data_IF_466490887291
#
_entry.id   IF_466490887291
#
_cell.length_a   1.000
_cell.length_b   1.000
_cell.length_c   1.000
_cell.angle_alpha   90.00
_cell.angle_beta   90.00
_cell.angle_gamma   90.00
#
_symmetry.space_group_name_H-M   'P 1'
#
loop_
_entity.id
_entity.type
_entity.pdbx_description
1 polymer ?
#
# COMPACT_ATOMS: atom_id res chain seq x y z
N UNK A 1 -57.54 40.86 -38.34
CA UNK A 1 -57.11 41.31 -36.86
C UNK A 1 -56.33 40.20 -36.19
N UNK A 2 -55.10 40.47 -35.97
CA UNK A 2 -54.08 41.57 -35.64
C UNK A 2 -52.54 41.39 -36.48
N UNK A 3 -52.16 42.72 -36.76
CA UNK A 3 -50.88 43.03 -36.80
C UNK A 3 -49.22 42.29 -37.01
N UNK A 4 -48.51 42.34 -38.01
CA UNK A 4 -47.63 42.73 -38.27
C UNK A 4 -46.49 43.20 -37.49
N UNK A 5 -45.30 43.00 -37.70
CA UNK A 5 -44.24 43.61 -37.97
C UNK A 5 -42.93 43.13 -38.65
N UNK A 6 -42.75 43.44 -39.75
CA UNK A 6 -41.03 44.15 -39.99
C UNK A 6 -40.15 43.39 -40.12
N UNK A 7 -39.48 42.68 -41.37
CA UNK A 7 -37.81 43.74 -42.39
C UNK A 7 -37.21 43.86 -41.89
N UNK A 8 -35.73 42.97 -42.10
CA UNK A 8 -34.77 43.33 -42.93
C UNK A 8 -33.78 42.90 -43.41
N UNK A 9 -33.47 42.31 -44.80
CA UNK A 9 -31.84 41.76 -45.67
C UNK A 9 -30.89 41.09 -45.11
N UNK A 10 -30.13 40.35 -46.04
CA UNK A 10 -29.78 40.87 -47.63
C UNK A 10 -29.60 39.62 -48.09
N UNK A 11 -29.06 39.74 -49.50
CA UNK A 11 -29.16 38.59 -50.34
C UNK A 11 -27.74 39.13 -50.89
N UNK A 12 -26.71 38.63 -51.23
CA UNK A 12 -26.34 38.37 -52.88
C UNK A 12 -25.29 37.35 -53.02
N UNK A 13 -24.97 36.02 -53.59
CA UNK A 13 -25.11 35.81 -54.98
C UNK A 13 -23.47 35.84 -55.44
N UNK A 14 -23.25 34.83 -55.37
CA UNK A 14 -22.54 34.28 -57.21
C UNK A 14 -21.96 33.48 -57.16
N UNK A 15 -22.86 31.74 -57.68
CA UNK A 15 -22.68 31.11 -59.11
C UNK A 15 -21.45 30.27 -59.01
N UNK A 16 -21.57 28.48 -58.95
CA UNK A 16 -21.33 27.98 -59.48
C UNK A 16 -20.15 27.77 -60.86
N UNK A 17 -19.39 26.73 -61.55
CA UNK A 17 -19.06 26.36 -62.63
C UNK A 17 -18.81 24.95 -62.74
N UNK A 18 -19.24 23.99 -63.25
CA UNK A 18 -18.61 22.60 -63.51
C UNK A 18 -18.09 22.59 -64.40
N UNK A 19 -16.90 21.96 -64.27
CA UNK A 19 -16.80 20.56 -65.54
C UNK A 19 -15.93 19.16 -65.02
N UNK A 20 -16.01 18.22 -65.33
CA UNK A 20 -15.75 16.53 -65.73
C UNK A 20 -14.89 17.00 -67.24
N UNK A 21 -14.17 15.97 -67.54
CA UNK A 21 -13.44 14.41 -67.16
C UNK A 21 -12.63 14.57 -68.47
N UNK A 22 -11.28 13.84 -68.10
CA UNK A 22 -10.69 12.21 -68.79
C UNK A 22 -9.48 11.74 -68.40
N UNK A 23 -9.61 10.70 -68.11
CA UNK A 23 -8.15 9.53 -67.41
C UNK A 23 -7.47 10.03 -68.82
N UNK A 24 -6.04 10.01 -67.99
CA UNK A 24 -4.69 9.07 -69.20
C UNK A 24 -3.84 8.69 -67.62
N UNK A 25 -3.29 7.27 -67.69
CA UNK A 25 -2.71 6.25 -67.08
C UNK A 25 -1.88 6.14 -66.99
N UNK A 26 -1.06 6.34 -65.96
CA UNK A 26 0.10 6.42 -66.05
C UNK A 26 0.51 5.34 -64.53
N UNK A 27 0.60 4.07 -64.82
CA UNK A 27 1.19 2.93 -64.15
C UNK A 27 2.36 2.95 -63.01
N UNK A 28 2.79 3.54 -61.85
CA UNK A 28 2.93 2.38 -60.65
C UNK A 28 4.69 2.21 -60.69
N UNK A 29 5.03 3.21 -60.22
CA UNK A 29 5.95 2.49 -59.02
C UNK A 29 6.22 3.28 -58.10
N UNK A 30 5.22 3.74 -56.92
CA UNK A 30 5.30 3.93 -55.70
C UNK A 30 5.79 3.14 -54.81
N UNK A 31 7.02 3.32 -54.18
CA UNK A 31 7.43 3.35 -52.61
C UNK A 31 6.87 3.28 -51.71
N UNK A 32 5.97 2.28 -51.52
CA UNK A 32 5.10 3.38 -50.40
C UNK A 32 5.77 3.46 -49.08
N UNK A 33 6.61 4.02 -48.49
CA UNK A 33 7.56 3.83 -47.39
C UNK A 33 6.24 4.58 -46.09
N UNK A 34 5.86 3.62 -45.81
CA UNK A 34 4.74 4.49 -44.17
C UNK A 34 6.00 5.10 -43.78
N UNK A 35 5.79 5.77 -43.20
CA UNK A 35 6.85 6.36 -42.26
C UNK A 35 5.78 6.54 -40.91
N UNK A 36 6.34 5.51 -40.26
CA UNK A 36 5.69 5.09 -39.01
C UNK A 36 5.25 6.80 -38.27
N UNK A 37 4.25 7.05 -38.05
CA UNK A 37 3.24 7.80 -37.16
C UNK A 37 4.65 7.40 -35.61
N UNK A 38 5.45 9.13 -35.12
CA UNK A 38 5.34 9.00 -33.86
C UNK A 38 4.38 9.28 -32.94
N UNK A 39 4.38 8.01 -31.63
CA UNK A 39 3.66 8.61 -30.68
C UNK A 39 4.23 9.22 -29.25
N UNK A 40 3.39 10.42 -29.03
CA UNK A 40 3.92 11.22 -28.02
C UNK A 40 3.25 10.67 -26.77
N UNK A 41 4.04 10.12 -25.77
CA UNK A 41 3.36 10.04 -24.65
C UNK A 41 4.26 11.08 -22.92
N UNK A 42 3.16 11.74 -22.33
CA UNK A 42 3.44 12.23 -21.23
C UNK A 42 3.42 11.53 -20.16
N UNK A 43 4.79 11.59 -19.28
CA UNK A 43 4.82 10.65 -18.01
C UNK A 43 3.50 11.41 -17.11
N UNK A 44 2.97 10.66 -16.24
CA UNK A 44 1.56 10.58 -15.29
C UNK A 44 2.21 10.44 -13.94
N UNK A 45 3.40 10.35 -13.55
CA UNK A 45 4.14 10.49 -12.61
C UNK A 45 5.47 10.15 -12.40
N UNK A 46 5.80 10.31 -11.04
CA UNK A 46 7.42 10.09 -10.78
C UNK A 46 7.79 9.06 -10.19
N UNK A 47 8.83 7.97 -10.04
CA UNK A 47 9.56 7.32 -9.14
C UNK A 47 9.70 7.60 -7.99
N UNK A 48 9.83 7.26 -6.75
CA UNK A 48 10.33 7.74 -5.90
C UNK A 48 10.95 6.99 -4.24
N UNK A 49 12.33 6.34 -4.63
CA UNK A 49 12.73 5.47 -3.49
C UNK A 49 14.62 5.39 -3.64
N UNK A 50 15.21 4.62 -3.04
CA UNK A 50 16.68 5.07 -2.34
C UNK A 50 17.47 4.44 -3.23
N UNK A 51 16.91 3.71 -4.66
CA UNK A 51 18.08 3.21 -5.31
C UNK A 51 18.21 4.28 -6.86
N UNK A 52 19.29 4.87 -6.75
CA UNK A 52 19.73 5.29 -8.08
C UNK A 52 20.05 4.97 -9.00
N UNK A 53 21.15 4.07 -8.71
CA UNK A 53 21.37 3.04 -9.86
C UNK A 53 20.73 2.05 -10.30
N UNK A 54 21.11 1.94 -11.99
CA UNK A 54 20.42 1.26 -12.91
C UNK A 54 21.37 0.01 -12.81
N UNK A 55 20.94 -1.35 -11.89
CA UNK A 55 22.01 -2.12 -11.65
C UNK A 55 20.60 -3.45 -11.65
N UNK A 56 20.97 -4.15 -12.17
CA UNK A 56 19.58 -5.22 -12.75
C UNK A 56 18.90 -6.50 -11.83
N UNK A 57 19.38 -6.40 -10.94
CA UNK A 57 18.56 -7.61 -9.39
C UNK A 57 18.45 -6.99 -8.14
N UNK A 58 17.64 -7.76 -7.42
CA UNK A 58 17.43 -7.22 -6.11
C UNK A 58 16.40 -6.27 -5.74
N UNK A 59 15.17 -6.57 -6.65
CA UNK A 59 14.33 -5.35 -7.12
C UNK A 59 13.64 -5.71 -5.90
N UNK A 60 13.01 -6.95 -5.37
CA UNK A 60 12.24 -7.44 -4.36
C UNK A 60 11.72 -6.72 -2.94
N UNK A 61 12.83 -6.35 -2.77
CA UNK A 61 12.57 -5.83 -1.39
C UNK A 61 12.64 -4.04 -1.29
N UNK A 62 12.54 -3.45 -2.85
CA UNK A 62 12.52 -2.40 -2.98
C UNK A 62 11.10 -1.92 -2.65
N UNK A 63 10.25 -0.75 -1.63
CA UNK A 63 9.94 -0.21 -1.84
C UNK A 63 10.16 1.47 -2.22
N UNK A 64 8.74 1.65 -3.20
CA UNK A 64 8.68 2.81 -3.84
C UNK A 64 7.18 3.47 -3.66
N UNK A 65 7.37 4.94 -4.05
CA UNK A 65 6.23 5.98 -4.32
C UNK A 65 6.22 5.86 -5.47
N UNK A 66 4.87 6.12 -5.89
CA UNK A 66 4.78 6.41 -7.34
C UNK A 66 3.81 7.76 -6.51
N UNK A 67 4.75 8.90 -7.41
CA UNK A 67 3.91 10.64 -6.95
C UNK A 67 3.24 10.91 -8.22
N UNK A 68 2.07 10.65 -8.65
CA UNK A 68 1.33 11.31 -10.10
C UNK A 68 1.03 12.64 -9.99
N UNK A 69 1.15 12.86 -11.37
CA UNK A 69 0.54 14.22 -11.78
C UNK A 69 -1.23 14.27 -11.69
N UNK A 70 -1.57 15.22 -10.74
CA UNK A 70 -2.83 15.56 -10.58
C UNK A 70 -3.40 16.35 -11.66
N UNK A 71 -2.66 17.27 -11.69
CA UNK A 71 -3.11 18.00 -12.87
C UNK A 71 -3.38 17.39 -14.10
N UNK A 72 -3.01 16.14 -14.63
CA UNK A 72 -2.62 15.51 -15.87
C UNK A 72 -4.34 14.51 -15.91
N UNK A 73 -3.82 13.72 -14.53
CA UNK A 73 -5.03 12.74 -14.11
C UNK A 73 -6.81 13.26 -13.27
N UNK A 74 -6.41 14.17 -12.41
CA UNK A 74 -7.36 14.35 -11.82
C UNK A 74 -7.20 14.00 -9.92
N UNK A 75 -7.64 14.27 -9.33
CA UNK A 75 -7.79 13.83 -7.96
C UNK A 75 -8.02 12.53 -7.33
N UNK A 76 -9.09 12.33 -8.46
CA UNK A 76 -9.91 10.91 -7.90
C UNK A 76 -9.39 9.55 -9.12
N UNK A 77 -8.35 9.67 -10.08
CA UNK A 77 -8.37 9.35 -10.45
C UNK A 77 -7.30 7.72 -9.94
N UNK A 78 -7.21 7.70 -8.64
CA UNK A 78 -6.80 6.72 -8.01
C UNK A 78 -8.27 5.74 -6.97
N UNK A 79 -9.80 6.36 -7.39
CA UNK A 79 -10.80 5.62 -6.51
C UNK A 79 -10.77 4.34 -6.86
N UNK A 80 -10.97 2.96 -6.34
CA UNK A 80 -11.10 2.40 -6.12
C UNK A 80 -9.67 1.29 -6.21
N UNK A 81 -8.89 1.68 -6.44
CA UNK A 81 -7.45 1.23 -6.58
C UNK A 81 -7.05 0.18 -5.31
N UNK A 82 -7.40 0.52 -4.49
CA UNK A 82 -6.90 0.31 -3.02
C UNK A 82 -7.89 -1.45 -2.64
N UNK A 83 -8.52 -1.52 -3.80
CA UNK A 83 -9.30 -2.79 -4.01
C UNK A 83 -8.22 -4.48 -4.65
N UNK A 84 -7.78 -3.80 -5.06
CA UNK A 84 -6.62 -4.68 -5.60
C UNK A 84 -5.44 -4.97 -5.04
N UNK A 85 -4.74 -6.10 -4.97
CA UNK A 85 -3.44 -6.36 -4.00
C UNK A 85 -1.94 -6.12 -4.94
N UNK A 86 -2.28 -6.28 -6.40
CA UNK A 86 -1.16 -5.47 -7.38
C UNK A 86 -1.71 -4.64 -8.47
N UNK A 87 -0.70 -4.14 -8.92
CA UNK A 87 -0.43 -3.41 -10.12
C UNK A 87 0.75 -3.21 -11.36
N UNK A 88 0.73 -3.49 -12.74
CA UNK A 88 1.19 -3.35 -13.73
C UNK A 88 1.65 -1.58 -13.59
N UNK A 89 2.66 -1.66 -13.51
CA UNK A 89 3.35 -0.34 -13.45
C UNK A 89 4.34 -0.20 -14.97
N UNK A 90 3.63 0.62 -15.87
CA UNK A 90 4.52 0.97 -17.40
C UNK A 90 5.43 2.58 -16.98
N UNK A 91 7.05 2.35 -17.26
CA UNK A 91 7.94 3.15 -17.09
C UNK A 91 9.02 3.40 -18.15
N UNK A 92 9.60 4.59 -17.97
CA UNK A 92 10.38 4.98 -19.38
C UNK A 92 11.77 4.43 -18.86
N UNK A 93 12.98 3.83 -19.40
CA UNK A 93 14.45 4.12 -19.31
C UNK A 93 14.70 5.04 -19.29
N UNK A 94 14.22 6.21 -18.99
CA UNK A 94 14.48 7.19 -19.47
C UNK A 94 16.25 7.64 -19.73
N UNK A 95 17.23 7.21 -18.88
CA UNK A 95 18.63 6.72 -18.68
C UNK A 95 19.54 6.26 -20.06
N UNK A 96 18.52 5.36 -20.43
CA UNK A 96 19.09 4.83 -21.57
C UNK A 96 19.80 5.85 -23.03
N UNK A 97 20.69 5.70 -23.45
CA UNK A 97 21.64 6.48 -24.31
C UNK A 97 20.74 5.60 -25.70
N UNK A 98 20.62 6.49 -26.38
CA UNK A 98 19.65 6.29 -27.70
C UNK A 98 20.57 5.23 -28.74
N UNK A 99 21.83 5.83 -28.13
CA UNK A 99 22.73 4.86 -29.30
C UNK A 99 23.23 3.39 -29.09
N UNK A 100 22.88 3.22 -27.92
CA UNK A 100 23.32 1.99 -27.36
C UNK A 100 21.40 0.83 -27.87
N UNK A 101 20.75 1.55 -28.27
CA UNK A 101 19.64 0.89 -28.66
C UNK A 101 19.88 -0.31 -29.59
N UNK A 102 19.35 -1.76 -29.25
CA UNK A 102 19.61 -3.08 -29.63
C UNK A 102 18.42 -3.20 -30.61
N UNK A 103 18.83 -3.45 -32.36
CA UNK A 103 17.08 -4.02 -32.63
C UNK A 103 17.47 -5.24 -33.02
N UNK A 104 18.45 -5.71 -33.45
CA UNK A 104 18.63 -7.41 -33.66
C UNK A 104 18.86 -8.28 -31.92
N UNK A 105 19.58 -9.53 -32.01
CA UNK A 105 20.11 -10.78 -31.43
C UNK A 105 21.10 -10.06 -30.86
N UNK A 106 20.92 -10.54 -29.31
CA UNK A 106 22.10 -10.23 -28.61
C UNK A 106 22.03 -11.47 -27.58
N UNK A 107 22.98 -11.91 -26.45
CA UNK A 107 23.61 -12.47 -25.47
C UNK A 107 22.50 -11.38 -24.39
N UNK A 108 21.69 -12.60 -23.61
CA UNK A 108 21.08 -12.04 -22.53
C UNK A 108 22.19 -11.30 -21.39
N UNK A 109 21.80 -10.15 -20.52
CA UNK A 109 22.60 -9.84 -19.98
C UNK A 109 24.31 -9.85 -20.38
N UNK A 110 24.11 -10.27 -21.63
CA UNK A 110 26.00 -10.33 -22.02
C UNK A 110 26.40 -11.35 -21.95
N UNK A 111 25.40 -12.73 -21.27
CA UNK A 111 26.56 -14.23 -20.92
C UNK A 111 26.30 -14.77 -21.87
N UNK A 112 27.61 -14.64 -22.26
CA UNK A 112 27.96 -15.97 -23.40
C UNK A 112 27.50 -17.65 -23.43
N UNK A 113 27.44 -18.15 -22.29
CA UNK A 113 26.88 -19.41 -22.31
C UNK A 113 25.32 -19.21 -22.81
N UNK A 114 24.48 -18.03 -22.38
CA UNK A 114 23.04 -18.80 -23.14
C UNK A 114 23.11 -18.03 -24.61
N UNK A 115 22.08 -18.53 -25.09
CA UNK A 115 21.95 -18.29 -26.70
C UNK A 115 21.81 -17.03 -27.00
N UNK A 116 22.11 -16.58 -28.32
CA UNK A 116 21.68 -15.59 -28.68
C UNK A 116 20.81 -15.37 -29.16
N UNK A 117 19.56 -14.49 -28.91
CA UNK A 117 17.97 -14.41 -29.12
C UNK A 117 17.50 -12.71 -29.23
N UNK A 118 16.69 -13.01 -30.15
CA UNK A 118 16.63 -11.07 -30.32
C UNK A 118 16.08 -10.53 -29.31
N UNK A 119 16.12 -9.36 -29.71
CA UNK A 119 15.63 -8.31 -28.11
C UNK A 119 14.53 -8.34 -27.79
N UNK A 120 13.98 -8.76 -28.90
CA UNK A 120 11.94 -8.69 -28.09
C UNK A 120 11.76 -10.30 -27.63
N UNK A 121 12.97 -11.22 -27.53
CA UNK A 121 12.72 -12.40 -26.93
C UNK A 121 13.36 -12.41 -25.63
N UNK A 122 13.67 -11.31 -24.85
CA UNK A 122 14.41 -10.99 -23.77
C UNK A 122 14.15 -9.66 -22.94
N UNK A 123 13.85 -9.14 -21.99
CA UNK A 123 13.65 -8.21 -21.24
C UNK A 123 14.85 -7.04 -20.83
N UNK A 124 15.52 -6.80 -21.98
CA UNK A 124 16.73 -5.89 -21.99
C UNK A 124 16.24 -4.37 -22.03
N UNK A 125 16.93 -3.18 -21.44
CA UNK A 125 16.51 -2.25 -21.68
C UNK A 125 16.82 -1.21 -22.81
N UNK A 126 18.08 -1.96 -23.82
CA UNK A 126 17.82 -1.04 -24.39
C UNK A 126 17.34 -1.87 -26.07
N UNK A 127 15.84 -0.91 -25.49
CA UNK A 127 14.92 -1.32 -26.95
C UNK A 127 14.78 0.22 -27.20
N UNK A 128 14.04 -0.20 -29.01
CA UNK A 128 13.57 1.06 -30.09
C UNK A 128 12.54 1.92 -28.60
N UNK A 129 11.71 1.44 -28.39
CA UNK A 129 11.08 2.00 -27.40
C UNK A 129 11.27 1.43 -25.89
N UNK A 130 11.39 2.50 -24.98
CA UNK A 130 12.61 1.79 -23.86
C UNK A 130 11.49 1.95 -22.63
N UNK A 131 10.68 0.87 -22.94
CA UNK A 131 9.19 0.71 -22.28
C UNK A 131 9.32 -0.15 -21.19
N UNK A 132 9.75 -0.22 -20.09
CA UNK A 132 9.91 -1.19 -18.81
C UNK A 132 8.03 -1.44 -18.27
N UNK A 133 7.85 -2.75 -18.08
CA UNK A 133 6.27 -2.93 -17.26
C UNK A 133 7.36 -3.91 -15.71
N UNK A 134 6.48 -3.95 -14.80
CA UNK A 134 6.49 -5.15 -13.78
C UNK A 134 5.48 -4.73 -12.89
N UNK A 135 4.66 -6.04 -12.43
CA UNK A 135 3.86 -6.31 -11.57
C UNK A 135 4.44 -5.83 -10.36
N UNK A 136 3.49 -5.26 -9.35
CA UNK A 136 4.41 -4.64 -8.28
C UNK A 136 3.35 -5.00 -7.34
N UNK A 137 3.68 -5.37 -5.64
CA UNK A 137 2.44 -5.34 -4.22
C UNK A 137 1.87 -4.08 -4.52
N UNK A 138 0.38 -3.55 -4.62
CA UNK A 138 0.38 -2.49 -4.16
C UNK A 138 0.02 -2.27 -2.46
N UNK A 139 1.34 -1.50 -1.96
CA UNK A 139 1.28 -1.23 -0.41
C UNK A 139 0.30 -0.46 0.41
N UNK A 140 -0.12 0.35 -1.18
CA UNK A 140 -0.94 1.47 -0.21
C UNK A 140 -1.22 2.36 -1.42
N UNK A 141 -2.61 3.18 -1.07
CA UNK A 141 -2.94 4.45 -1.90
C UNK A 141 -3.04 5.17 -1.34
N UNK A 142 -2.22 6.88 -1.14
CA UNK A 142 -2.68 7.70 -0.02
C UNK A 142 -2.96 9.19 -0.91
N UNK A 143 -3.98 10.04 -0.22
CA UNK A 143 -3.82 11.31 -0.53
C UNK A 143 -3.23 12.00 -1.32
N UNK A 144 -3.36 13.06 -1.78
CA UNK A 144 -2.23 13.84 -2.94
C UNK A 144 -1.67 12.72 -4.35
N UNK A 145 -2.67 11.45 -4.60
CA UNK A 145 -1.93 10.95 -5.88
C UNK A 145 -0.39 9.99 -5.65
N UNK A 146 -0.56 9.66 -4.27
CA UNK A 146 0.49 8.45 -3.84
C UNK A 146 0.37 7.54 -3.78
N UNK A 147 0.98 6.51 -4.70
CA UNK A 147 0.62 4.74 -4.78
C UNK A 147 2.18 4.22 -4.10
N UNK A 148 2.06 3.83 -3.37
CA UNK A 148 3.21 2.97 -2.51
C UNK A 148 2.84 1.50 -3.11
N UNK A 149 4.32 1.25 -3.75
CA UNK A 149 4.71 -0.51 -4.23
C UNK A 149 5.76 -1.29 -4.10
N UNK A 150 5.97 -2.56 -4.40
CA UNK A 150 7.22 -3.07 -3.61
C UNK A 150 7.54 -3.96 -4.99
N UNK A 151 8.50 -4.24 -5.27
CA UNK A 151 9.01 -4.86 -6.15
C UNK A 151 9.11 -4.64 -7.64
N UNK A 152 8.90 -2.76 -7.40
CA UNK A 152 9.35 -2.00 -9.28
C UNK A 152 10.81 -1.88 -8.99
N UNK A 153 10.75 -2.20 -10.59
CA UNK A 153 12.28 -2.11 -10.86
C UNK A 153 13.10 -0.68 -11.54
N UNK A 154 12.52 0.85 -10.96
CA UNK A 154 12.23 1.50 -11.62
C UNK A 154 13.18 2.27 -10.52
N UNK A 155 14.30 2.87 -10.65
CA UNK A 155 15.38 3.76 -10.63
C UNK A 155 14.68 4.93 -9.67
N UNK A 156 14.90 6.03 -8.78
CA UNK A 156 14.42 7.03 -8.48
C UNK A 156 14.75 8.38 -9.45
N UNK A 157 13.52 8.52 -9.77
CA UNK A 157 13.18 9.83 -10.90
C UNK A 157 13.01 9.46 -12.16
N UNK A 158 12.53 8.00 -12.13
CA UNK A 158 12.11 7.51 -13.16
C UNK A 158 10.79 7.51 -13.92
N UNK A 159 10.83 8.28 -15.27
CA UNK A 159 9.01 8.27 -15.23
C UNK A 159 8.28 7.35 -15.51
N UNK A 160 7.24 7.42 -14.88
CA UNK A 160 5.90 6.72 -15.09
C UNK A 160 4.87 6.77 -16.40
N UNK A 161 4.70 5.94 -16.93
CA UNK A 161 3.91 6.25 -17.91
C UNK A 161 2.08 6.05 -17.56
N UNK A 162 2.04 4.62 -17.07
CA UNK A 162 0.59 4.64 -16.62
C UNK A 162 0.76 3.39 -15.31
N UNK A 163 -0.19 2.92 -14.64
CA UNK A 163 -0.51 2.03 -14.01
C UNK A 163 -1.90 1.59 -14.01
N UNK A 164 -1.54 0.25 -14.17
CA UNK A 164 -3.35 -0.54 -13.95
C UNK A 164 -3.17 -1.43 -12.88
N UNK A 165 -4.47 -1.74 -12.61
CA UNK A 165 -4.16 -2.87 -11.70
C UNK A 165 -4.47 -4.28 -12.44
N UNK A 166 -3.48 -5.28 -11.62
CA UNK A 166 -3.81 -6.43 -12.28
C UNK A 166 -4.99 -7.01 -11.89
N UNK A 167 -5.33 -8.27 -12.98
CA UNK A 167 -6.35 -8.62 -12.57
C UNK A 167 -6.18 -10.57 -13.49
N UNK A 168 -6.40 -11.23 -12.79
CA UNK A 168 -6.19 -12.14 -12.86
C UNK A 168 -6.53 -12.95 -14.24
N UNK A 169 -7.31 -12.45 -14.83
CA UNK A 169 -8.18 -13.21 -16.18
C UNK A 169 -7.36 -12.41 -17.37
N UNK A 170 -6.61 -11.74 -17.19
CA UNK A 170 -5.04 -11.02 -18.31
C UNK A 170 -3.96 -11.93 -18.10
N UNK A 171 -3.64 -13.24 -16.87
CA UNK A 171 -2.80 -13.99 -17.00
C UNK A 171 -2.89 -14.75 -18.24
N UNK A 172 -1.89 -15.54 -18.34
CA UNK A 172 -1.76 -16.41 -19.51
C UNK A 172 -2.80 -17.52 -19.51
N UNK A 173 -3.47 -17.48 -20.80
CA UNK A 173 -4.35 -18.76 -20.51
C UNK A 173 -3.51 -20.29 -21.13
N UNK A 174 -4.16 -21.31 -20.28
CA UNK A 174 -3.46 -22.27 -20.64
C UNK A 174 -1.91 -22.84 -20.01
N UNK A 175 -1.28 -23.59 -20.45
CA UNK A 175 0.47 -24.23 -19.92
C UNK A 175 1.57 -22.80 -20.62
N UNK A 176 2.13 -21.99 -19.59
CA UNK A 176 3.20 -21.43 -19.94
C UNK A 176 4.52 -22.13 -20.45
N UNK A 177 4.88 -22.07 -21.47
CA UNK A 177 5.78 -22.45 -21.88
C UNK A 177 7.18 -21.08 -21.71
N UNK A 178 8.30 -21.60 -21.23
CA UNK A 178 9.58 -20.57 -20.73
C UNK A 178 10.84 -21.53 -21.00
N UNK A 179 11.89 -21.13 -21.88
CA UNK A 179 13.24 -21.45 -22.24
C UNK A 179 14.25 -21.76 -20.88
N UNK A 180 15.00 -22.70 -21.03
CA UNK A 180 15.63 -23.34 -19.57
C UNK A 180 16.69 -21.69 -18.73
N UNK A 181 17.25 -21.01 -20.24
CA UNK A 181 18.24 -19.71 -20.12
C UNK A 181 17.70 -18.97 -19.21
N UNK A 182 15.97 -18.42 -19.46
CA UNK A 182 15.37 -17.09 -19.00
C UNK A 182 15.23 -18.00 -17.69
N UNK A 183 14.90 -19.13 -17.26
CA UNK A 183 14.78 -19.67 -16.07
C UNK A 183 15.79 -19.23 -14.86
N UNK A 184 16.90 -19.92 -15.77
CA UNK A 184 18.54 -19.66 -14.85
C UNK A 184 18.62 -17.86 -14.82
N UNK A 185 18.59 -17.26 -15.64
CA UNK A 185 18.54 -15.91 -15.64
C UNK A 185 17.85 -15.11 -14.41
N UNK A 186 16.72 -16.05 -13.96
CA UNK A 186 15.56 -15.53 -13.49
C UNK A 186 15.31 -15.99 -11.71
N UNK A 187 16.64 -17.00 -11.77
CA UNK A 187 16.99 -18.03 -10.41
C UNK A 187 17.41 -16.93 -9.73
N UNK A 188 16.92 -16.91 -8.61
CA UNK A 188 17.23 -15.65 -7.11
C UNK A 188 16.79 -14.45 -7.59
N UNK A 189 16.17 -14.20 -8.93
CA UNK A 189 15.81 -12.62 -8.91
C UNK A 189 14.84 -11.81 -8.04
N UNK A 190 14.09 -12.68 -7.59
CA UNK A 190 13.23 -12.40 -6.32
C UNK A 190 13.59 -13.58 -5.34
N UNK A 191 14.02 -12.97 -4.49
CA UNK A 191 14.52 -13.55 -2.99
C UNK A 191 13.61 -13.39 -1.65
N UNK A 192 12.12 -12.65 -1.82
CA UNK A 192 11.02 -12.73 -1.17
C UNK A 192 10.41 -13.66 -1.26
N UNK A 193 10.92 -14.64 -1.41
CA UNK A 193 9.39 -15.67 -1.09
C UNK A 193 7.54 -15.02 -0.48
N UNK A 194 6.90 -15.26 -1.29
CA UNK A 194 5.44 -15.09 -0.60
C UNK A 194 5.15 -14.32 0.64
N UNK A 195 5.08 -13.33 0.83
CA UNK A 195 4.50 -12.72 2.29
C UNK A 195 4.86 -13.82 2.97
N UNK A 196 5.87 -13.29 3.69
CA UNK A 196 6.00 -14.95 5.02
C UNK A 196 5.33 -14.80 6.22
N UNK A 197 4.28 -13.81 5.83
CA UNK A 197 3.05 -13.49 7.03
C UNK A 197 2.06 -14.40 6.97
N UNK A 198 1.17 -14.77 7.59
CA UNK A 198 -0.13 -15.48 7.64
C UNK A 198 -1.55 -14.80 6.44
N UNK A 199 -1.91 -15.10 5.72
CA UNK A 199 -2.96 -14.59 4.64
C UNK A 199 -4.35 -14.66 5.85
N UNK A 200 -4.56 -13.42 6.41
CA UNK A 200 -6.32 -13.83 7.18
C UNK A 200 -7.36 -14.80 6.26
N UNK A 201 -7.44 -15.00 7.11
CA UNK A 201 -9.15 -15.93 6.78
C UNK A 201 -10.21 -14.55 7.66
N UNK A 202 -10.68 -14.13 7.47
CA UNK A 202 -11.11 -13.17 7.66
C UNK A 202 -12.75 -13.09 8.45
N UNK A 203 -13.23 -14.45 8.26
CA UNK A 203 -14.73 -15.20 8.80
C UNK A 203 -13.32 -16.08 9.73
N UNK A 204 -12.84 -16.86 10.07
CA UNK A 204 -12.24 -17.84 11.02
C UNK A 204 -11.61 -16.80 12.11
N UNK A 205 -11.15 -16.02 11.51
CA UNK A 205 -9.86 -14.81 12.86
C UNK A 205 -10.95 -14.02 12.99
N UNK A 206 -11.70 -13.44 12.88
CA UNK A 206 -12.48 -12.25 13.09
C UNK A 206 -13.71 -13.60 14.35
N UNK A 207 -14.24 -14.66 14.15
CA UNK A 207 -14.78 -15.88 14.74
C UNK A 207 -13.72 -15.63 16.21
N UNK A 208 -12.59 -16.27 16.07
CA UNK A 208 -11.82 -16.58 16.90
C UNK A 208 -11.47 -15.18 18.05
N UNK A 209 -11.60 -13.86 17.50
CA UNK A 209 -11.13 -12.31 18.25
C UNK A 209 -12.43 -12.42 18.87
N UNK A 210 -13.53 -12.78 18.46
CA UNK A 210 -14.87 -12.39 19.01
C UNK A 210 -15.60 -14.00 20.10
N UNK A 211 -14.35 -14.59 20.49
CA UNK A 211 -14.95 -15.61 21.46
C UNK A 211 -13.66 -15.18 22.78
N UNK A 212 -13.16 -13.59 22.83
CA UNK A 212 -13.08 -12.50 24.20
C UNK A 212 -13.92 -13.10 24.80
N UNK A 213 -13.57 -12.80 26.19
CA UNK A 213 -14.73 -12.86 26.92
C UNK A 213 -15.45 -10.70 26.56
N UNK A 214 -16.49 -10.98 27.65
CA UNK A 214 -17.11 -9.57 27.69
C UNK A 214 -17.08 -8.87 28.73
N UNK A 215 -17.35 -9.48 30.05
CA UNK A 215 -17.24 -8.89 30.95
C UNK A 215 -15.89 -9.15 32.04
N UNK A 216 -15.27 -9.96 32.31
CA UNK A 216 -14.09 -10.42 32.49
C UNK A 216 -13.09 -11.19 31.73
N UNK A 217 -12.20 -10.48 31.55
CA UNK A 217 -10.80 -10.42 30.77
C UNK A 217 -9.83 -10.62 31.31
N UNK A 218 -8.28 -11.12 30.69
CA UNK A 218 -6.99 -11.17 31.71
C UNK A 218 -6.23 -10.52 31.12
N UNK A 219 -5.25 -9.69 31.70
CA UNK A 219 -4.08 -9.25 30.67
C UNK A 219 -3.12 -9.82 31.04
N UNK A 220 -2.83 -10.36 29.12
CA UNK A 220 -2.21 -11.63 29.17
C UNK A 220 -0.80 -11.10 28.39
N UNK A 221 0.02 -9.83 28.59
CA UNK A 221 1.21 -9.44 27.81
C UNK A 221 1.26 -7.81 28.18
N UNK A 222 2.56 -7.62 29.16
CA UNK A 222 2.65 -6.33 29.27
C UNK A 222 3.96 -5.33 28.08
N UNK A 223 3.83 -4.90 27.63
CA UNK A 223 5.26 -4.41 26.66
C UNK A 223 5.60 -3.01 27.13
N UNK A 224 6.15 -2.84 27.22
CA UNK A 224 7.34 -1.60 27.34
C UNK A 224 7.63 -1.01 26.62
N UNK A 225 7.94 -0.03 25.66
CA UNK A 225 8.76 0.59 24.66
C UNK A 225 9.51 1.64 25.05
N UNK A 226 10.63 1.21 25.71
CA UNK A 226 11.61 2.14 26.38
C UNK A 226 12.00 3.66 25.02
N UNK A 227 12.52 3.02 23.62
CA UNK A 227 13.04 3.62 22.42
C UNK A 227 12.06 2.91 21.23
N UNK A 228 12.27 4.36 20.06
CA UNK A 228 11.76 3.54 18.64
C UNK A 228 12.05 2.19 18.50
N UNK A 229 11.66 1.33 18.27
CA UNK A 229 12.00 0.06 18.11
C UNK A 229 12.38 -1.04 19.19
N UNK A 230 12.06 -0.56 20.06
CA UNK A 230 12.91 -1.34 21.00
C UNK A 230 11.28 -1.95 21.80
N UNK A 231 11.65 -3.08 22.29
CA UNK A 231 10.33 -3.85 22.77
C UNK A 231 10.99 -4.52 24.32
N UNK A 232 10.38 -4.74 25.59
CA UNK A 232 10.91 -5.18 26.77
C UNK A 232 9.36 -5.77 26.99
N UNK A 233 9.11 -7.12 27.34
CA UNK A 233 7.31 -7.76 27.39
C UNK A 233 8.26 -7.79 29.18
N UNK A 234 7.31 -7.77 29.91
CA UNK A 234 7.56 -7.61 31.79
C UNK A 234 6.62 -8.19 32.51
N UNK A 235 6.50 -8.67 33.34
CA UNK A 235 6.03 -9.49 34.10
C UNK A 235 5.08 -8.73 34.87
N UNK A 236 5.61 -7.69 35.18
CA UNK A 236 4.60 -6.48 36.23
C UNK A 236 5.47 -5.15 35.46
N UNK A 237 4.17 -4.38 35.78
CA UNK A 237 4.43 -2.75 35.52
C UNK A 237 3.81 -2.43 36.12
N UNK A 238 4.03 -0.68 36.42
CA UNK A 238 3.46 0.48 36.83
C UNK A 238 2.68 1.89 36.34
N UNK A 239 1.38 1.60 36.33
CA UNK A 239 0.51 2.54 35.40
C UNK A 239 0.14 3.55 36.29
N UNK A 240 0.65 4.81 35.69
CA UNK A 240 0.88 6.20 36.57
C UNK A 240 0.25 7.83 35.49
N UNK A 241 -0.68 8.13 36.19
CA UNK A 241 -1.86 9.07 35.55
C UNK A 241 -0.44 10.15 34.69
N UNK A 242 0.50 10.77 34.78
CA UNK A 242 0.82 11.43 34.36
C UNK A 242 2.05 10.70 33.11
N UNK A 243 2.96 9.81 33.33
CA UNK A 243 3.79 8.69 32.52
C UNK A 243 2.97 7.79 31.82
N UNK A 244 1.92 7.27 32.14
CA UNK A 244 1.18 5.31 31.77
C UNK A 244 1.90 4.74 32.32
N UNK A 245 2.29 3.98 31.29
CA UNK A 245 3.50 2.40 31.87
C UNK A 245 4.67 3.01 31.93
N UNK A 246 5.26 3.06 33.37
CA UNK A 246 6.51 3.39 34.08
C UNK A 246 7.33 2.93 32.72
N UNK A 247 7.85 3.72 31.99
CA UNK A 247 9.59 3.44 31.23
C UNK A 247 8.85 3.22 30.18
N UNK A 248 8.22 3.48 29.61
CA UNK A 248 7.19 3.82 28.14
C UNK A 248 7.62 4.81 27.46
N UNK A 249 8.08 5.36 26.09
CA UNK A 249 8.10 6.35 25.54
C UNK A 249 7.09 7.01 24.58
N UNK A 250 5.73 6.88 25.48
CA UNK A 250 4.47 7.26 24.56
C UNK A 250 4.65 9.04 24.92
N UNK A 251 4.98 9.58 26.15
CA UNK A 251 5.58 11.41 26.25
C UNK A 251 6.28 11.71 25.38
N UNK A 252 7.39 10.84 25.28
CA UNK A 252 8.72 11.63 24.76
C UNK A 252 8.13 11.47 22.88
N UNK A 253 7.94 10.28 22.78
CA UNK A 253 7.99 10.07 21.32
C UNK A 253 6.73 11.46 20.58
N UNK A 254 5.47 11.87 21.75
CA UNK A 254 4.90 12.79 21.21
C UNK A 254 3.71 12.03 19.95
N UNK A 255 3.17 12.87 19.46
CA UNK A 255 1.96 12.63 18.83
C UNK A 255 2.16 13.64 16.98
N UNK A 256 2.27 13.05 16.17
CA UNK A 256 2.35 13.80 14.92
C UNK A 256 1.11 14.11 14.22
N UNK A 257 -0.15 13.91 15.02
CA UNK A 257 -1.35 14.26 14.68
C UNK A 257 -1.87 15.52 15.70
N UNK A 258 -0.44 15.95 16.76
CA UNK A 258 -0.95 17.01 17.24
C UNK A 258 0.05 18.50 16.65
N UNK A 259 -0.35 19.27 16.68
CA UNK A 259 0.07 20.84 15.92
C UNK A 259 1.61 21.10 16.42
N UNK A 260 1.99 20.88 17.95
CA UNK A 260 3.14 20.74 18.66
C UNK A 260 3.77 19.77 18.36
N UNK A 261 3.51 18.40 18.18
CA UNK A 261 4.17 17.49 17.93
C UNK A 261 3.70 16.84 19.55
N UNK A 262 3.10 17.64 20.26
CA UNK A 262 2.96 16.93 22.18
C UNK A 262 2.28 15.67 21.96
N UNK A 263 2.81 14.80 22.80
CA UNK A 263 1.61 13.54 23.44
C UNK A 263 0.13 13.80 23.82
N UNK A 264 -0.75 12.79 22.90
CA UNK A 264 -2.01 13.26 23.21
C UNK A 264 -2.24 11.92 24.31
N UNK A 265 -3.13 12.51 25.67
CA UNK A 265 -3.21 11.80 26.65
C UNK A 265 -4.40 11.08 26.32
N UNK A 266 -5.15 11.17 25.61
CA UNK A 266 -6.22 10.10 24.75
C UNK A 266 -5.54 8.90 24.33
N UNK A 267 -4.23 8.88 24.45
CA UNK A 267 -3.62 7.92 23.55
C UNK A 267 -2.39 6.92 23.95
N UNK A 268 -2.35 7.79 25.44
CA UNK A 268 -1.40 7.16 26.97
C UNK A 268 -0.97 5.86 26.52
N UNK A 269 -2.05 5.06 26.35
CA UNK A 269 -1.88 3.51 26.32
C UNK A 269 -2.62 3.11 24.95
N UNK A 270 -2.12 2.33 24.64
CA UNK A 270 -2.16 1.47 23.29
C UNK A 270 -2.63 0.05 23.93
N UNK A 271 -3.84 -0.72 23.73
CA UNK A 271 -4.39 -1.73 23.99
C UNK A 271 -4.86 -2.83 22.70
N UNK A 272 -4.05 -4.21 22.53
CA UNK A 272 -4.51 -4.57 21.44
C UNK A 272 -5.42 -5.94 22.32
N UNK A 273 -6.23 -6.61 21.39
CA UNK A 273 -6.36 -7.80 22.04
C UNK A 273 -5.27 -9.15 21.60
N UNK A 274 -5.43 -9.98 22.46
CA UNK A 274 -4.17 -10.82 22.17
C UNK A 274 -4.66 -12.30 21.35
N UNK A 275 -5.99 -12.43 21.04
CA UNK A 275 -5.99 -13.04 20.15
C UNK A 275 -5.83 -12.93 18.47
N UNK A 276 -6.53 -11.35 18.44
CA UNK A 276 -5.57 -10.68 17.47
C UNK A 276 -4.36 -10.56 16.91
N UNK A 277 -3.50 -10.27 17.85
CA UNK A 277 -2.15 -10.04 17.98
C UNK A 277 -1.26 -11.60 17.64
N UNK A 278 -1.97 -12.62 18.32
CA UNK A 278 -1.44 -13.61 18.01
C UNK A 278 -1.97 -14.38 16.56
N UNK A 279 -2.83 -14.11 15.65
CA UNK A 279 -3.17 -14.44 14.74
C UNK A 279 -2.72 -13.79 13.64
N UNK A 280 -2.17 -12.61 13.89
CA UNK A 280 -1.74 -11.66 12.74
C UNK A 280 0.34 -11.81 12.97
N UNK A 281 0.41 -12.45 13.97
CA UNK A 281 1.71 -13.08 14.63
C UNK A 281 2.38 -14.02 14.36
N UNK A 282 0.78 -14.94 13.70
CA UNK A 282 1.22 -16.22 13.12
C UNK A 282 1.05 -17.73 14.08
N UNK A 283 0.57 -17.00 15.17
CA UNK A 283 1.00 -17.87 16.64
C UNK A 283 2.21 -17.64 17.60
N UNK A 284 3.24 -17.19 16.69
CA UNK A 284 4.12 -16.46 17.58
C UNK A 284 4.03 -15.45 18.39
N UNK A 285 4.47 -15.89 19.85
CA UNK A 285 3.96 -15.03 21.16
C UNK A 285 5.30 -14.13 20.56
N UNK A 286 6.94 -14.10 20.64
CA UNK A 286 7.62 -13.26 20.04
C UNK A 286 7.10 -12.66 19.49
N UNK A 287 6.50 -12.37 18.64
CA UNK A 287 6.49 -11.27 17.45
C UNK A 287 5.42 -10.44 17.57
N UNK A 288 4.46 -10.73 18.94
CA UNK A 288 3.20 -10.30 19.49
C UNK A 288 3.77 -8.69 19.86
N UNK A 289 4.63 -8.50 20.62
CA UNK A 289 5.51 -7.38 21.15
C UNK A 289 5.74 -6.45 19.51
N UNK A 290 6.03 -7.12 18.91
CA UNK A 290 5.90 -5.90 17.40
C UNK A 290 4.80 -5.25 16.81
N UNK A 291 3.77 -5.60 17.24
CA UNK A 291 2.17 -5.05 17.36
C UNK A 291 2.36 -3.25 17.59
N UNK A 292 3.53 -3.27 18.83
CA UNK A 292 3.86 -1.91 19.20
C UNK A 292 2.60 -1.34 20.40
N UNK A 293 1.91 -2.22 20.83
CA UNK A 293 0.91 -1.97 21.74
C UNK A 293 1.22 -2.29 23.46
N UNK A 294 1.13 -1.22 23.93
CA UNK A 294 1.72 -1.47 25.67
C UNK A 294 0.90 -2.85 26.37
N UNK A 295 -0.43 -2.88 26.30
CA UNK A 295 -1.03 -4.06 27.04
C UNK A 295 -2.02 -4.87 26.03
N UNK A 296 -1.48 -6.17 26.14
CA UNK A 296 -2.39 -7.35 25.15
C UNK A 296 -3.65 -7.94 26.49
N UNK A 297 -4.76 -7.80 25.72
CA UNK A 297 -5.59 -8.58 26.45
C UNK A 297 -6.16 -9.46 26.19
N UNK A 298 -6.90 -10.63 26.81
CA UNK A 298 -8.05 -11.42 26.22
C UNK A 298 -9.70 -10.86 26.91
N UNK A 299 -9.86 -9.74 26.07
CA UNK A 299 -11.04 -9.46 26.62
C UNK A 299 -11.88 -8.27 24.93
N UNK A 300 -13.17 -8.64 24.80
CA UNK A 300 -13.56 -7.89 23.85
C UNK A 300 -13.87 -6.63 23.89
N UNK A 301 -12.57 -6.10 23.03
CA UNK A 301 -12.74 -4.60 22.65
C UNK A 301 -13.63 -3.88 21.81
N UNK A 302 -14.42 -4.52 21.43
CA UNK A 302 -15.47 -3.96 20.49
C UNK A 302 -16.11 -2.68 20.75
N UNK A 303 -16.61 -1.66 19.90
CA UNK A 303 -17.16 -0.21 20.73
C UNK A 303 -18.85 -0.62 21.52
N UNK A 304 -19.25 -1.91 21.55
CA UNK A 304 -20.41 -2.34 21.65
C UNK A 304 -20.38 -3.02 23.31
N UNK A 305 -19.26 -3.06 23.41
CA UNK A 305 -18.83 -4.01 24.82
C UNK A 305 -18.02 -2.80 25.85
N UNK A 306 -16.95 -2.16 25.19
CA UNK A 306 -16.19 -1.08 25.41
C UNK A 306 -16.02 0.48 24.59
N UNK A 307 -17.27 1.55 25.03
CA UNK A 307 -17.54 2.57 24.60
C UNK A 307 -16.20 3.37 24.89
N UNK A 308 -16.13 4.49 24.90
CA UNK A 308 -15.58 5.41 24.79
C UNK A 308 -16.27 5.91 27.03
N UNK A 309 -15.08 5.97 27.57
CA UNK A 309 -15.28 6.52 28.76
C UNK A 309 -15.27 5.05 29.95
N UNK A 310 -15.45 4.13 29.10
CA UNK A 310 -15.48 3.05 30.29
C UNK A 310 -14.03 2.52 31.03
N UNK A 311 -14.69 2.25 32.51
CA UNK A 311 -13.26 1.90 32.76
C UNK A 311 -13.07 0.57 33.71
N UNK A 312 -11.47 0.27 33.38
CA UNK A 312 -11.35 -1.08 33.48
C UNK A 312 -10.74 -1.23 34.64
N UNK A 313 -10.61 -1.55 35.75
CA UNK A 313 -9.49 -2.46 36.43
C UNK A 313 -8.42 -3.68 36.23
N UNK A 314 -7.53 -3.14 36.06
CA UNK A 314 -6.37 -4.29 35.94
C UNK A 314 -5.19 -4.39 37.22
N UNK A 315 -5.10 -5.18 38.00
CA UNK A 315 -4.28 -5.52 38.93
C UNK A 315 -5.01 -4.48 39.76
N UNK A 316 -4.26 -3.18 40.72
CA UNK A 316 -4.48 -2.03 41.26
C UNK A 316 -4.99 -0.91 40.81
N UNK A 317 -4.83 -0.84 39.14
CA UNK A 317 -4.49 0.54 38.49
C UNK A 317 -6.22 0.33 38.16
N UNK A 318 -6.65 1.76 37.17
CA UNK A 318 -8.17 1.80 36.81
C UNK A 318 -7.52 2.48 35.64
N UNK A 319 -7.80 2.16 34.42
CA UNK A 319 -7.86 3.34 33.04
C UNK A 319 -9.27 3.43 32.94
N UNK A 320 -9.67 4.20 31.54
CA UNK A 320 -10.26 4.90 31.15
C UNK A 320 -10.01 4.38 29.46
N UNK A 321 -10.87 3.32 28.60
CA UNK A 321 -11.57 3.89 26.94
C UNK A 321 -11.70 5.14 26.77
N UNK A 322 -10.74 5.70 25.99
CA UNK A 322 -10.68 7.13 24.92
C UNK A 322 -11.93 6.71 23.68
N UNK A 323 -11.65 8.09 23.12
CA UNK A 323 -12.73 7.85 21.90
C UNK A 323 -11.83 8.31 20.88
N UNK A 324 -10.60 8.28 20.78
CA UNK A 324 -9.48 8.17 20.17
C UNK A 324 -8.95 6.74 19.06
N UNK A 325 -9.29 6.65 18.12
CA UNK A 325 -8.87 5.20 17.49
C UNK A 325 -7.16 4.87 17.11
N UNK A 326 -7.48 4.14 17.42
CA UNK A 326 -5.95 3.10 16.96
C UNK A 326 -6.25 2.30 15.61
N UNK A 327 -5.29 2.78 15.22
CA UNK A 327 -5.09 2.52 13.56
C UNK A 327 -3.49 1.55 13.60
N UNK A 328 -3.52 0.66 12.61
CA UNK A 328 -2.09 0.38 11.71
C UNK A 328 -1.32 1.18 11.61
N UNK A 329 -0.23 1.46 11.43
CA UNK A 329 0.97 2.42 10.44
C UNK A 329 1.78 1.30 10.07
N UNK A 330 2.75 2.30 9.17
CA UNK A 330 3.75 1.18 7.90
C UNK A 330 4.57 0.56 8.85
N UNK A 331 4.98 0.75 10.47
CA UNK A 331 5.93 -0.44 10.89
C UNK A 331 5.18 -2.00 11.26
N UNK A 332 3.46 -1.53 11.50
CA UNK A 332 3.28 -2.87 11.41
C UNK A 332 2.47 -3.22 10.36
N UNK A 333 2.68 -2.81 8.94
CA UNK A 333 2.47 -3.73 7.70
C UNK A 333 4.07 -4.19 7.42
N UNK A 334 4.88 -3.64 7.97
CA UNK A 334 6.34 -4.09 7.61
C UNK A 334 6.57 -5.22 8.38
N UNK A 335 5.90 -5.30 9.48
CA UNK A 335 6.22 -6.37 10.78
C UNK A 335 5.40 -7.87 10.22
N UNK A 336 4.21 -7.64 9.81
CA UNK A 336 2.71 -8.52 9.84
C UNK A 336 1.84 -8.22 9.01
N UNK A 337 3.13 -7.95 7.79
CA UNK A 337 2.36 -8.46 5.96
C UNK A 337 1.17 -6.90 5.94
N UNK A 338 1.08 -6.92 4.78
CA UNK A 338 0.03 -5.83 4.29
C UNK A 338 -1.63 -6.60 4.47
N UNK A 339 -1.50 -7.57 3.76
CA UNK A 339 -2.94 -8.68 3.87
C UNK A 339 -3.83 -8.87 5.86
N UNK A 340 -2.53 -8.95 6.59
CA UNK A 340 -2.97 -8.55 8.06
C UNK A 340 -3.19 -6.77 7.98
N UNK A 341 -2.54 -5.86 7.92
CA UNK A 341 -2.60 -4.88 7.93
C UNK A 341 -3.93 -4.19 7.38
N UNK A 342 -4.30 -4.98 6.62
CA UNK A 342 -5.44 -3.98 5.49
C UNK A 342 -6.81 -4.93 5.77
N UNK A 343 -6.34 -6.36 6.84
CA UNK A 343 -7.82 -6.85 7.44
C UNK A 343 -8.14 -6.09 8.76
N UNK A 344 -7.29 -6.01 9.56
CA UNK A 344 -7.40 -5.04 11.18
C UNK A 344 -7.92 -3.55 11.03
N UNK A 345 -7.84 -3.17 9.75
CA UNK A 345 -8.12 -1.59 9.26
C UNK A 345 -9.21 -1.45 8.39
N UNK A 346 -9.82 -2.78 7.74
CA UNK A 346 -10.64 -3.25 6.82
C UNK A 346 -11.86 -2.52 7.44
N UNK A 347 -13.25 -2.77 6.90
CA UNK A 347 -14.69 -2.36 7.42
C UNK A 347 -14.99 -2.85 9.04
N UNK A 348 -14.93 -4.67 8.82
CA UNK A 348 -14.97 -5.28 9.78
C UNK A 348 -13.62 -4.90 10.84
N UNK A 349 -12.54 -5.03 10.42
CA UNK A 349 -11.75 -4.68 11.64
C UNK A 349 -11.76 -3.34 12.40
N UNK A 350 -12.28 -2.24 11.58
CA UNK A 350 -12.12 -0.75 12.03
C UNK A 350 -13.24 -0.97 13.00
N UNK A 351 -14.92 -1.95 12.94
CA UNK A 351 -16.35 -1.96 13.77
C UNK A 351 -15.61 -2.79 14.76
N UNK A 352 -14.80 -3.49 14.68
CA UNK A 352 -14.68 -4.49 15.93
C UNK A 352 -13.45 -4.05 16.73
N UNK A 353 -13.21 -3.13 15.79
CA UNK A 353 -11.55 -2.47 16.95
C UNK A 353 -10.31 -3.59 17.08
N UNK A 354 -10.16 -4.20 15.82
CA UNK A 354 -9.18 -5.22 15.97
C UNK A 354 -7.66 -5.19 16.07
N UNK A 355 -7.71 -3.63 15.88
CA UNK A 355 -6.22 -2.74 15.55
C UNK A 355 -5.85 -3.05 16.88
N UNK A 356 -7.08 -2.35 17.99
CA UNK A 356 -6.92 -2.74 19.26
C UNK A 356 -7.42 -0.74 19.75
N UNK A 357 -7.68 -0.05 20.51
CA UNK A 357 -7.93 0.65 21.18
C UNK A 357 -6.82 1.62 22.29
N UNK A 358 -7.24 2.92 22.36
CA UNK A 358 -6.40 3.85 23.17
C UNK A 358 -7.33 4.32 24.80
N UNK A 359 -6.01 4.46 25.67
CA UNK A 359 -7.05 4.35 26.43
C UNK A 359 -5.52 5.84 27.75
N UNK A 360 -6.59 5.86 28.96
CA UNK A 360 -5.68 6.58 29.89
C UNK A 360 -6.11 5.87 30.82
N UNK A 361 -4.85 5.77 32.21
CA UNK A 361 -4.85 6.06 33.60
C UNK A 361 -5.59 7.22 34.13
N UNK A 362 -6.39 6.58 34.89
CA UNK A 362 -7.11 7.09 36.06
C UNK A 362 -6.91 7.18 37.31
N UNK A 363 -6.48 6.04 37.55
CA UNK A 363 -6.16 5.47 38.95
C UNK A 363 -4.87 4.85 39.16
N UNK A 364 -3.74 5.21 39.17
CA UNK A 364 -2.36 4.44 39.34
C UNK A 364 -2.43 3.49 40.24
N UNK A 365 -1.71 2.62 39.81
CA UNK A 365 -1.66 1.22 40.54
C UNK A 365 -0.39 0.18 39.76
N UNK A 366 -0.53 -0.95 40.20
CA UNK A 366 0.63 -2.01 39.40
C UNK A 366 -0.41 -2.63 39.39
N UNK A 367 -0.32 -3.64 38.09
CA UNK A 367 -0.26 -4.27 37.18
C UNK A 367 0.68 -5.69 36.43
N UNK A 368 -0.08 -7.32 36.72
CA UNK A 368 0.84 -8.17 36.22
C UNK A 368 0.36 -8.66 35.03
N UNK A 369 0.84 -9.43 34.60
CA UNK A 369 0.62 -10.56 33.72
C UNK A 369 -0.23 -11.47 33.69
N UNK A 370 -1.73 -12.30 33.55
CA UNK A 370 -2.47 -12.92 34.35
C UNK A 370 -3.28 -12.08 35.24
N UNK A 371 -3.18 -10.96 35.78
CA UNK A 371 -3.98 -9.75 36.27
C UNK A 371 -5.68 -10.27 35.45
N UNK A 372 -6.57 -10.27 35.83
CA UNK A 372 -8.07 -10.24 35.98
C UNK A 372 -8.59 -8.70 35.76
N UNK A 373 -9.08 -8.92 34.78
CA UNK A 373 -9.62 -6.85 33.71
C UNK A 373 -10.98 -6.89 34.25
N UNK A 374 -11.52 -5.96 34.67
CA UNK A 374 -12.96 -6.24 35.39
C UNK A 374 -13.51 -4.50 34.85
N UNK A 375 -14.71 -4.68 33.98
CA UNK A 375 -15.39 -3.21 33.97
C UNK A 375 -16.26 -2.73 35.12
N UNK A 376 -15.29 -1.76 35.48
CA UNK A 376 -16.09 -1.15 36.65
C UNK A 376 -17.20 -0.66 36.24
N UNK A 377 -18.64 -0.12 37.00
CA UNK A 377 -19.68 0.61 36.81
C UNK A 377 -19.55 1.78 36.24
N UNK A 378 -20.18 2.54 35.79
CA UNK A 378 -20.07 4.01 35.47
C UNK A 378 -19.90 5.13 36.63
N UNK A 379 -19.30 5.95 36.38
CA UNK A 379 -19.35 6.82 37.66
C UNK A 379 -20.73 7.15 37.45
N UNK A 380 -21.34 7.73 39.53
CA UNK A 380 -22.33 7.83 39.20
C UNK A 380 -22.28 9.68 39.31
#
# INVERSE_FOLDING_TARGET
MTTDDTTTTGTTTTDATTTGTTTTGTTTTGTTTTGGATIGMLPIGVVRNDRSEAIDDDWDRVNSRIELDLDLLGADATEGLRAFSHVEVLYVFDRVDPDTVTRGSRHPRGNPDWPKVGILAQRAKHRPNRIGTTVCELMAVRPGGVIEVRGLDAIDGTPVLDVKPYMVEFGPRGDVLQPAWSSELMAGYWTIERDPFPEPDPVAWLAEVRRSPADRGTLAMIVRRPSVDEREVVATGELDTAVGLVGDNWLARGSRSSPDGSAELDAQLNIMNIRCARLVADGDDDRVPLAGDQLFVDLDLSPENLPAGTHLRIGTAVIEVTAKPHTGCAKFTRRFGLAAHRWINGRDGTQQRLRGICAKVVVPGTIAAGDEIVKLPAPS
#
